data_IF_004245905232
#
_entry.id   IF_004245905232
#
_cell.length_a   1.000
_cell.length_b   1.000
_cell.length_c   1.000
_cell.angle_alpha   90.00
_cell.angle_beta   90.00
_cell.angle_gamma   90.00
#
_symmetry.space_group_name_H-M   'P 1'
#
loop_
_entity.id
_entity.type
_entity.pdbx_description
1 polymer ?
#
# COMPACT_ATOMS: atom_id res chain seq x y z
N UNK A 1 -16.81 12.68 82.35
CA UNK A 1 -17.43 13.73 81.86
C UNK A 1 -16.08 14.83 81.10
N UNK A 2 -16.36 15.37 79.80
CA UNK A 2 -16.01 15.95 78.86
C UNK A 2 -14.77 15.25 78.12
N UNK A 3 -15.48 15.18 76.94
CA UNK A 3 -14.98 15.50 75.73
C UNK A 3 -13.24 15.24 75.03
N UNK A 4 -13.76 14.28 74.24
CA UNK A 4 -12.24 14.34 73.27
C UNK A 4 -12.28 14.02 71.95
N UNK A 5 -11.89 14.73 71.10
CA UNK A 5 -12.28 15.38 69.49
C UNK A 5 -12.60 14.39 68.31
N UNK A 6 -13.02 15.00 67.25
CA UNK A 6 -12.94 14.11 65.98
C UNK A 6 -11.73 14.46 65.63
N UNK A 7 -11.29 12.98 64.96
CA UNK A 7 -10.34 13.23 63.82
C UNK A 7 -10.61 12.27 63.06
N UNK A 8 -10.86 12.49 61.55
CA UNK A 8 -11.33 11.33 60.66
C UNK A 8 -9.81 10.75 60.45
N UNK A 9 -9.98 9.40 60.33
CA UNK A 9 -8.93 8.28 60.08
C UNK A 9 -9.21 8.05 58.74
N UNK A 10 -8.96 8.94 57.76
CA UNK A 10 -8.42 8.78 56.08
C UNK A 10 -8.79 7.28 55.36
N UNK A 11 -9.60 7.27 54.36
CA UNK A 11 -9.61 6.55 53.75
C UNK A 11 -8.52 6.03 52.76
N UNK A 12 -7.66 4.96 52.62
CA UNK A 12 -6.74 4.54 52.22
C UNK A 12 -7.14 3.81 50.56
N UNK A 13 -7.29 4.70 50.18
CA UNK A 13 -7.46 4.38 48.55
C UNK A 13 -5.95 4.17 47.77
N UNK A 14 -5.56 3.24 47.21
CA UNK A 14 -4.33 2.14 46.59
C UNK A 14 -4.04 3.02 45.54
N UNK A 15 -3.51 3.87 45.17
CA UNK A 15 -3.45 4.99 44.12
C UNK A 15 -2.73 3.75 43.32
N UNK A 16 -3.77 3.32 42.40
CA UNK A 16 -3.16 2.48 41.06
C UNK A 16 -2.27 3.38 39.94
N UNK A 17 -0.63 2.86 40.43
CA UNK A 17 -0.02 3.36 39.25
C UNK A 17 0.01 2.99 38.15
N UNK A 18 -0.95 3.06 37.55
CA UNK A 18 -0.62 2.99 36.11
C UNK A 18 0.92 3.05 35.71
N UNK A 19 1.52 3.23 35.32
CA UNK A 19 2.89 3.34 34.74
C UNK A 19 2.67 3.12 32.78
N UNK A 20 1.65 4.42 32.59
CA UNK A 20 1.29 4.37 31.30
C UNK A 20 3.15 4.40 30.48
N UNK A 21 3.73 3.08 30.67
CA UNK A 21 4.56 3.40 29.05
C UNK A 21 4.43 4.38 28.45
N UNK A 22 5.29 5.30 27.92
CA UNK A 22 5.31 6.24 27.16
C UNK A 22 5.23 5.21 25.79
N UNK A 23 4.27 5.51 24.82
CA UNK A 23 4.21 4.78 23.53
C UNK A 23 5.39 4.61 22.52
N UNK A 24 6.55 3.91 22.44
CA UNK A 24 7.37 4.05 21.52
C UNK A 24 7.19 4.91 20.97
N UNK A 25 6.85 5.29 20.13
CA UNK A 25 6.77 6.13 18.74
C UNK A 25 7.35 5.35 17.98
N UNK A 26 6.85 3.99 17.00
CA UNK A 26 7.14 3.39 16.10
C UNK A 26 7.35 4.19 15.36
N UNK A 27 8.61 3.72 14.52
CA UNK A 27 9.09 4.98 13.22
C UNK A 27 7.84 5.40 12.55
N UNK A 28 7.11 6.54 12.36
CA UNK A 28 5.64 6.82 11.83
C UNK A 28 6.00 6.12 10.50
N UNK A 29 4.79 4.91 10.28
CA UNK A 29 4.29 5.52 9.43
C UNK A 29 3.60 6.65 8.82
N UNK A 30 4.54 7.50 7.83
CA UNK A 30 4.19 8.62 7.41
C UNK A 30 2.61 8.55 7.04
N UNK A 31 1.74 8.98 8.37
CA UNK A 31 0.53 8.83 7.99
C UNK A 31 -0.14 9.75 7.05
N UNK A 32 0.46 10.22 6.53
CA UNK A 32 0.08 11.48 5.51
C UNK A 32 0.70 10.16 4.41
N UNK A 33 1.73 9.60 4.29
CA UNK A 33 2.30 8.68 2.65
C UNK A 33 1.24 7.47 2.90
N UNK A 34 0.40 6.79 3.70
CA UNK A 34 -0.63 6.05 3.53
C UNK A 34 -1.51 5.91 3.30
N UNK A 35 -2.40 7.53 3.86
CA UNK A 35 -3.69 8.00 3.48
C UNK A 35 -3.85 8.35 2.13
N UNK A 36 -2.31 8.71 1.53
CA UNK A 36 -2.62 9.57 0.18
C UNK A 36 -2.71 7.94 -0.69
N UNK A 37 -2.12 6.79 -0.37
CA UNK A 37 -1.91 6.04 -1.45
C UNK A 37 -3.00 5.13 -1.26
N UNK A 38 -3.66 5.14 -0.13
CA UNK A 38 -5.38 4.90 0.28
C UNK A 38 -6.25 5.14 -0.70
N UNK A 39 -6.07 6.85 -0.65
CA UNK A 39 -7.24 7.77 -1.27
C UNK A 39 -6.98 7.03 -2.68
N UNK A 40 -5.47 6.86 -3.38
CA UNK A 40 -5.63 6.96 -4.61
C UNK A 40 -6.31 5.72 -5.08
N UNK A 41 -6.15 4.31 -4.62
CA UNK A 41 -6.66 3.45 -4.51
C UNK A 41 -8.14 3.47 -4.74
N UNK A 42 -8.76 4.22 -3.22
CA UNK A 42 -9.65 3.99 -3.80
C UNK A 42 -10.51 5.02 -4.45
N UNK A 43 -9.83 5.69 -4.88
CA UNK A 43 -10.57 6.44 -6.18
C UNK A 43 -10.33 5.52 -7.40
N UNK A 44 -8.99 5.04 -7.36
CA UNK A 44 -9.49 3.99 -8.39
C UNK A 44 -10.26 3.14 -8.68
N UNK A 45 -10.85 2.61 -7.55
CA UNK A 45 -11.79 1.31 -7.47
C UNK A 45 -13.31 2.31 -8.08
N UNK A 46 -13.71 3.77 -7.89
CA UNK A 46 -15.00 4.07 -8.67
C UNK A 46 -14.53 5.26 -9.49
N UNK A 47 -13.53 5.76 -9.97
CA UNK A 47 -13.62 6.30 -10.95
C UNK A 47 -13.64 5.97 -12.27
N UNK A 48 -14.34 6.46 -13.16
CA UNK A 48 -14.87 5.61 -14.45
C UNK A 48 -13.95 6.54 -15.54
N UNK A 49 -13.01 8.10 -15.38
CA UNK A 49 -12.25 8.48 -16.42
C UNK A 49 -10.91 8.02 -16.75
N UNK A 50 -10.90 7.32 -17.56
CA UNK A 50 -9.45 6.76 -17.73
C UNK A 50 -8.11 7.63 -17.48
N UNK A 51 -8.12 8.64 -17.95
CA UNK A 51 -7.00 9.77 -17.52
C UNK A 51 -6.91 9.45 -15.68
N UNK A 52 -7.71 9.87 -15.24
CA UNK A 52 -7.60 9.48 -13.69
C UNK A 52 -7.50 7.91 -13.59
N UNK A 53 -7.93 7.27 -13.87
CA UNK A 53 -8.00 6.32 -13.14
C UNK A 53 -5.93 5.41 -13.60
N UNK A 54 -5.50 6.27 -15.26
CA UNK A 54 -3.68 6.17 -15.30
C UNK A 54 -3.19 6.53 -14.04
N UNK A 55 -3.59 7.91 -14.16
CA UNK A 55 -3.11 8.81 -12.96
C UNK A 55 -2.71 8.21 -11.81
N UNK A 56 -3.90 7.35 -10.96
CA UNK A 56 -4.03 7.02 -9.58
C UNK A 56 -3.42 5.34 -9.76
N UNK A 57 -3.01 4.87 -11.21
CA UNK A 57 -2.11 3.79 -11.62
C UNK A 57 -0.86 3.77 -10.85
N UNK A 58 -0.48 4.64 -12.17
CA UNK A 58 0.90 5.39 -11.72
C UNK A 58 1.33 6.01 -10.32
N UNK A 59 0.48 7.19 -9.28
CA UNK A 59 0.61 7.19 -8.71
C UNK A 59 1.02 5.38 -7.67
N UNK A 60 0.36 4.70 -7.42
CA UNK A 60 0.34 3.21 -6.72
C UNK A 60 1.96 2.61 -7.21
N UNK A 61 2.14 2.65 -8.24
CA UNK A 61 2.83 1.31 -9.25
C UNK A 61 4.46 2.53 -8.63
N UNK A 62 4.32 3.28 -8.76
CA UNK A 62 5.62 4.47 -8.53
C UNK A 62 5.92 4.36 -6.80
N UNK A 63 5.22 4.27 -5.63
CA UNK A 63 4.92 3.92 -4.93
C UNK A 63 5.43 2.21 -4.32
N UNK A 64 4.72 1.53 -5.07
CA UNK A 64 5.29 0.08 -4.85
C UNK A 64 7.01 -0.10 -5.22
N UNK A 65 6.72 0.62 -6.37
CA UNK A 65 8.54 0.75 -6.26
C UNK A 65 9.83 1.00 -5.40
N UNK A 66 9.23 2.25 -4.84
CA UNK A 66 9.82 2.56 -3.82
C UNK A 66 9.69 1.34 -2.47
N UNK A 67 8.71 0.84 -2.29
CA UNK A 67 8.70 0.00 -1.15
C UNK A 67 9.74 -1.19 -1.21
N UNK A 68 9.68 -1.81 -2.65
CA UNK A 68 10.89 -2.83 -2.82
C UNK A 68 12.45 -2.36 -1.95
N UNK A 69 12.80 -1.34 -2.28
CA UNK A 69 13.99 -0.64 -1.57
C UNK A 69 14.18 -0.81 -0.20
N UNK A 70 12.97 -1.05 0.56
CA UNK A 70 12.61 -1.01 2.14
C UNK A 70 13.14 -2.38 2.79
N UNK A 71 13.68 -3.17 1.87
CA UNK A 71 14.25 -4.29 3.13
C UNK A 71 15.21 -4.23 3.71
N UNK A 72 14.90 -3.79 5.14
CA UNK A 72 16.11 -3.71 6.03
C UNK A 72 15.71 -4.41 7.41
N UNK A 73 16.17 -5.55 7.15
CA UNK A 73 16.94 -6.17 8.83
C UNK A 73 18.07 -7.25 8.06
N UNK A 74 19.39 -6.34 8.75
CA UNK A 74 19.81 -6.59 10.10
C UNK A 74 20.97 -5.84 10.78
N UNK A 75 21.03 -5.63 12.07
CA UNK A 75 22.37 -4.89 12.33
C UNK A 75 23.13 -5.79 13.37
N UNK A 76 23.88 -6.95 13.27
CA UNK A 76 24.78 -7.18 14.38
C UNK A 76 25.13 -5.90 14.96
N UNK A 77 24.64 -5.82 16.31
CA UNK A 77 25.01 -4.31 17.22
C UNK A 77 25.52 -4.90 18.14
N UNK A 78 26.95 -4.42 19.11
CA UNK A 78 26.96 -4.81 20.44
C UNK A 78 25.73 -4.65 21.25
N UNK A 79 25.88 -5.75 22.15
CA UNK A 79 24.32 -5.26 22.84
C UNK A 79 23.96 -4.22 23.65
N UNK A 80 24.41 -3.44 24.03
CA UNK A 80 24.12 -2.14 24.37
C UNK A 80 23.49 -0.77 23.58
N UNK A 81 24.33 -0.97 22.00
CA UNK A 81 23.47 0.04 21.09
C UNK A 81 22.77 -0.21 20.40
N UNK A 82 22.25 -1.79 19.93
CA UNK A 82 21.12 -2.66 18.81
C UNK A 82 19.50 -1.52 20.08
N UNK A 83 19.81 -1.27 20.98
CA UNK A 83 18.35 -0.69 21.62
C UNK A 83 18.16 0.93 21.14
N UNK A 84 19.28 1.33 20.85
CA UNK A 84 19.23 2.81 20.32
C UNK A 84 19.17 3.35 18.95
N UNK A 85 19.03 2.42 17.68
CA UNK A 85 19.31 2.84 16.39
C UNK A 85 18.27 2.42 15.50
N UNK A 86 17.62 1.24 15.47
CA UNK A 86 16.64 0.48 14.12
C UNK A 86 15.58 1.41 14.02
N UNK A 87 15.76 2.47 13.22
CA UNK A 87 14.49 3.15 13.04
C UNK A 87 13.90 1.54 12.26
N UNK A 88 12.58 1.60 12.80
CA UNK A 88 11.57 0.49 11.99
C UNK A 88 11.13 0.42 10.64
N UNK A 89 11.46 -0.07 9.67
CA UNK A 89 10.79 0.19 8.28
C UNK A 89 9.67 0.17 8.70
N UNK A 90 9.03 1.05 8.01
CA UNK A 90 7.33 1.48 7.59
C UNK A 90 6.63 0.21 6.88
N UNK A 91 6.14 -0.21 8.02
CA UNK A 91 5.14 -1.53 7.61
C UNK A 91 3.73 -1.18 6.96
N UNK A 92 3.58 -1.31 6.20
CA UNK A 92 2.07 -0.79 5.62
C UNK A 92 0.81 -2.22 5.83
N UNK A 93 -0.37 -1.59 6.35
CA UNK A 93 -1.15 -3.20 6.92
C UNK A 93 -1.29 -3.66 5.52
N UNK A 94 -1.19 -2.41 4.19
CA UNK A 94 -1.67 -3.11 2.95
C UNK A 94 -0.61 -3.54 1.95
N UNK A 95 -0.51 -4.12 1.19
CA UNK A 95 0.48 -4.56 -0.32
C UNK A 95 0.30 -3.49 -0.66
N UNK A 96 1.36 -2.32 -1.59
CA UNK A 96 1.25 -1.21 -1.88
C UNK A 96 1.44 -2.11 -3.27
N UNK A 97 2.25 -3.13 -3.71
CA UNK A 97 2.46 -3.76 -4.92
C UNK A 97 0.91 -4.31 -5.23
N UNK A 98 0.32 -4.99 -4.58
CA UNK A 98 -1.26 -5.24 -4.69
C UNK A 98 -2.13 -4.17 -5.30
N UNK A 99 -2.41 -3.18 -4.55
CA UNK A 99 -2.86 -1.94 -5.08
C UNK A 99 -2.38 -1.62 -6.16
N UNK A 100 -1.23 -1.39 -6.31
CA UNK A 100 -0.58 -0.61 -7.79
C UNK A 100 -1.09 -2.16 -8.85
N UNK A 101 -1.08 -3.02 -8.89
CA UNK A 101 -1.69 -4.33 -9.86
C UNK A 101 -3.00 -4.09 -10.13
N UNK A 102 -3.99 -4.09 -8.75
CA UNK A 102 -5.19 -4.09 -9.25
C UNK A 102 -5.39 -2.77 -9.42
N UNK A 103 -5.50 -1.67 -9.29
CA UNK A 103 -5.44 -0.23 -10.22
C UNK A 103 -5.15 -0.29 -11.83
N UNK A 104 -4.20 -0.76 -11.83
CA UNK A 104 -3.41 -1.17 -12.83
C UNK A 104 -4.02 -2.05 -13.91
N UNK A 105 -4.78 -3.02 -13.30
CA UNK A 105 -5.22 -3.93 -14.32
C UNK A 105 -6.80 -3.39 -14.72
N UNK A 106 -7.21 -2.59 -13.90
CA UNK A 106 -8.84 -2.11 -13.89
C UNK A 106 -8.27 -0.99 -14.81
N UNK A 107 -7.42 0.30 -15.05
CA UNK A 107 -7.35 1.28 -15.41
C UNK A 107 -7.04 0.43 -17.31
N UNK A 108 -6.35 -0.72 -17.13
CA UNK A 108 -5.74 -1.50 -18.65
C UNK A 108 -7.48 -1.86 -19.05
N UNK A 109 -8.13 -2.42 -18.01
CA UNK A 109 -9.03 -2.96 -18.70
C UNK A 109 -10.09 -2.28 -19.59
N UNK A 110 -9.98 -1.01 -18.49
CA UNK A 110 -10.79 0.06 -18.96
C UNK A 110 -10.46 0.59 -20.36
N UNK A 111 -8.96 0.97 -20.53
CA UNK A 111 -8.37 1.61 -21.61
C UNK A 111 -8.80 0.37 -22.88
N UNK A 112 -8.75 -0.88 -22.50
CA UNK A 112 -9.18 -2.06 -23.32
C UNK A 112 -10.35 -1.43 -24.28
N UNK A 113 -11.34 -1.61 -23.74
CA UNK A 113 -12.88 -0.77 -23.65
C UNK A 113 -13.06 0.41 -24.14
N UNK A 114 -12.28 1.39 -23.92
CA UNK A 114 -12.59 2.49 -24.84
C UNK A 114 -11.60 2.46 -26.41
N UNK A 115 -11.16 1.59 -26.29
CA UNK A 115 -9.94 1.38 -28.06
C UNK A 115 -8.70 2.16 -27.63
N UNK A 116 -8.23 2.60 -26.38
CA UNK A 116 -7.26 3.16 -26.27
C UNK A 116 -5.61 2.50 -25.84
N UNK A 117 -5.41 1.61 -26.90
CA UNK A 117 -4.50 0.84 -27.04
C UNK A 117 -3.19 0.84 -26.44
N UNK A 118 -2.59 1.93 -27.03
CA UNK A 118 -1.15 2.13 -26.10
C UNK A 118 -1.38 2.05 -24.35
N UNK A 119 -2.52 2.74 -23.83
CA UNK A 119 -2.63 3.16 -22.56
C UNK A 119 -2.46 1.96 -21.89
N UNK A 120 -3.51 1.33 -22.49
CA UNK A 120 -4.19 -0.28 -22.18
C UNK A 120 -2.51 -0.97 -21.71
N UNK A 121 -1.46 -1.22 -22.88
CA UNK A 121 -0.42 -2.02 -23.31
C UNK A 121 0.32 -1.64 -21.89
N UNK A 122 0.55 0.03 -22.03
CA UNK A 122 1.67 0.37 -20.80
C UNK A 122 0.55 0.51 -19.38
N UNK A 123 -0.22 0.02 -18.95
CA UNK A 123 -0.62 -0.08 -17.66
C UNK A 123 -0.53 -2.17 -16.98
N UNK A 124 -0.78 -2.50 -18.56
CA UNK A 124 -0.84 -4.21 -18.19
C UNK A 124 0.90 -4.86 -18.35
N UNK A 125 1.29 -3.97 -19.14
CA UNK A 125 2.67 -4.20 -18.95
C UNK A 125 3.30 -4.05 -17.36
N UNK A 126 2.55 -3.11 -16.86
CA UNK A 126 3.43 -2.42 -15.48
C UNK A 126 3.21 -3.59 -14.48
N UNK A 127 1.95 -4.17 -14.56
CA UNK A 127 1.60 -5.54 -13.74
C UNK A 127 2.56 -6.75 -13.92
N UNK A 128 3.42 -6.76 -15.10
CA UNK A 128 4.26 -7.88 -14.91
C UNK A 128 5.93 -7.59 -14.54
N UNK A 129 5.95 -6.45 -14.16
CA UNK A 129 7.30 -6.46 -13.72
C UNK A 129 7.26 -6.93 -12.23
N UNK A 130 5.92 -7.54 -11.60
CA UNK A 130 6.07 -8.11 -10.50
C UNK A 130 6.14 -9.64 -10.30
N UNK A 131 6.71 -10.22 -11.47
CA UNK A 131 6.87 -11.08 -11.87
C UNK A 131 8.53 -11.27 -11.35
N UNK A 132 8.45 -12.81 -10.71
CA UNK A 132 8.00 -13.91 -10.38
C UNK A 132 7.24 -14.09 -9.05
N UNK A 133 6.86 -12.79 -8.44
CA UNK A 133 6.48 -13.03 -7.17
C UNK A 133 5.45 -13.46 -7.49
N UNK A 134 4.36 -15.39 -6.82
CA UNK A 134 3.65 -15.61 -6.68
C UNK A 134 2.33 -15.16 -6.09
N UNK A 135 2.35 -14.16 -5.31
CA UNK A 135 1.82 -13.47 -4.58
C UNK A 135 1.20 -12.64 -5.51
N UNK A 136 1.32 -12.15 -6.92
CA UNK A 136 0.49 -11.00 -8.22
C UNK A 136 0.13 -12.23 -9.27
N UNK A 137 0.32 -13.64 -8.98
CA UNK A 137 -0.09 -14.06 -10.44
C UNK A 137 -1.77 -14.15 -10.73
N UNK A 138 -2.08 -14.33 -10.16
CA UNK A 138 -3.44 -13.81 -10.18
C UNK A 138 -3.36 -12.39 -11.61
N UNK A 139 -3.05 -10.87 -11.32
CA UNK A 139 -2.85 -9.96 -11.98
C UNK A 139 -2.06 -10.56 -13.42
N UNK A 140 -0.93 -10.81 -12.91
CA UNK A 140 -0.05 -11.59 -14.33
C UNK A 140 -0.77 -11.86 -15.44
N UNK A 141 -1.59 -12.78 -14.75
CA UNK A 141 -2.49 -13.96 -15.75
C UNK A 141 -3.29 -13.00 -16.35
N UNK A 142 -4.38 -11.81 -15.44
CA UNK A 142 -5.25 -10.96 -16.28
C UNK A 142 -4.71 -10.12 -17.23
N UNK A 143 -3.67 -9.74 -16.59
CA UNK A 143 -2.49 -8.68 -17.91
C UNK A 143 -2.34 -9.37 -19.43
N UNK A 144 -1.29 -10.49 -19.16
CA UNK A 144 -1.41 -11.58 -20.08
C UNK A 144 -2.62 -11.28 -21.10
N UNK A 145 -3.77 -12.25 -20.39
CA UNK A 145 -4.96 -12.01 -21.19
C UNK A 145 -5.26 -11.42 -22.30
N UNK A 146 -5.51 -10.05 -21.53
CA UNK A 146 -5.72 -9.08 -22.33
C UNK A 146 -4.89 -7.87 -23.06
N UNK A 147 -3.84 -8.20 -22.82
CA UNK A 147 -2.44 -8.51 -24.09
C UNK A 147 -2.60 -8.91 -25.25
N UNK A 148 -2.94 -10.22 -25.11
CA UNK A 148 -2.93 -11.49 -26.13
C UNK A 148 -4.22 -10.96 -26.98
N UNK A 149 -5.29 -10.10 -26.35
CA UNK A 149 -6.49 -9.94 -26.74
C UNK A 149 -6.21 -8.49 -27.81
N UNK A 150 -5.44 -7.98 -27.49
CA UNK A 150 -5.03 -6.38 -28.35
C UNK A 150 -4.35 -6.89 -29.52
N UNK A 151 -3.39 -7.52 -29.38
CA UNK A 151 -2.24 -7.93 -30.16
C UNK A 151 -2.90 -8.69 -31.63
N UNK A 152 -4.15 -9.50 -31.24
CA UNK A 152 -5.03 -10.40 -31.99
C UNK A 152 -5.98 -8.94 -32.87
N UNK A 153 -6.11 -8.24 -32.04
CA UNK A 153 -7.13 -6.86 -32.75
C UNK A 153 -6.28 -6.61 -33.58
N UNK A 154 -5.27 -6.13 -33.40
CA UNK A 154 -4.24 -4.88 -34.58
C UNK A 154 -4.33 -5.57 -36.00
N UNK A 155 -3.96 -7.44 -35.66
CA UNK A 155 -3.69 -8.34 -36.96
C UNK A 155 -5.69 -7.97 -37.44
N UNK A 156 -6.29 -7.99 -37.12
CA UNK A 156 -7.56 -8.37 -37.96
C UNK A 156 -7.78 -6.97 -38.37
N UNK A 157 -7.40 -5.87 -38.09
CA UNK A 157 -7.30 -4.50 -39.03
C UNK A 157 -6.26 -4.54 -39.88
N UNK A 158 -4.99 -4.76 -39.82
CA UNK A 158 -4.43 -4.93 -41.03
C UNK A 158 -4.55 -5.86 -41.98
N UNK A 159 -5.09 -7.08 -42.04
CA UNK A 159 -5.26 -8.09 -42.81
C UNK A 159 -7.58 -7.12 -43.90
N UNK A 160 -7.25 -6.16 -43.33
CA UNK A 160 -8.77 -5.72 -44.31
C UNK A 160 -7.78 -4.95 -45.34
N UNK A 161 -6.92 -4.55 -45.98
CA UNK A 161 -6.43 -4.28 -46.95
C UNK A 161 -6.82 -4.62 -48.33
N UNK A 162 -7.59 -3.64 -49.47
CA UNK A 162 -7.82 -4.43 -50.61
C UNK A 162 -7.22 -4.80 -51.51
#
# INVERSE_FOLDING_TARGET
MKSLRLMILSILIPTIWIMTGQPVQAAGIDNGSFMSLWNSYSHCQTATDIDQLREDALTLASAADGSLTQESFILPLPSKLEELVSTPVARFAVDVKAMAAACSLRAGSAAVEAKRPDIAKDLLHTILTYQPQSEYAYYALQAKALLSELDTSVIKVTLNLP
#
